data_IF_684095241617
#
_entry.id   IF_684095241617
#
_cell.length_a   1.000
_cell.length_b   1.000
_cell.length_c   1.000
_cell.angle_alpha   90.00
_cell.angle_beta   90.00
_cell.angle_gamma   90.00
#
_symmetry.space_group_name_H-M   'P 1'
#
loop_
_entity.id
_entity.type
_entity.pdbx_description
1 polymer ?
#
# COMPACT_ATOMS: atom_id res chain seq x y z
N UNK A 1 -23.73 5.33 21.64
CA UNK A 1 -22.43 6.77 21.78
C UNK A 1 -22.01 7.09 20.21
N UNK A 2 -21.75 8.46 19.74
CA UNK A 2 -21.39 8.46 18.29
C UNK A 2 -20.43 8.11 17.56
N UNK A 3 -20.56 7.44 16.42
CA UNK A 3 -18.76 6.89 15.99
C UNK A 3 -17.56 7.93 16.20
N UNK A 4 -16.81 7.59 16.03
CA UNK A 4 -15.59 8.31 16.23
C UNK A 4 -15.36 8.70 14.87
N UNK A 5 -14.31 10.46 15.27
CA UNK A 5 -14.22 11.09 14.06
C UNK A 5 -12.85 10.64 13.51
N UNK A 6 -12.97 10.25 12.31
CA UNK A 6 -11.54 9.58 11.40
C UNK A 6 -10.67 10.67 11.01
N UNK A 7 -9.21 10.82 10.97
CA UNK A 7 -8.64 11.21 9.71
C UNK A 7 -8.43 10.47 9.38
N UNK A 8 -8.47 10.20 7.52
CA UNK A 8 -8.35 9.26 6.42
C UNK A 8 -6.94 10.27 5.79
N UNK A 9 -5.76 9.30 6.19
CA UNK A 9 -4.79 9.93 5.04
C UNK A 9 -4.49 8.75 4.11
N UNK A 10 -4.08 9.46 3.19
CA UNK A 10 -4.32 8.53 1.48
C UNK A 10 -5.08 8.15 0.89
N UNK A 11 -6.35 8.86 1.13
CA UNK A 11 -7.83 8.51 0.73
C UNK A 11 -8.07 8.92 -0.72
N UNK A 12 -6.95 9.11 -1.50
CA UNK A 12 -7.07 9.09 -2.91
C UNK A 12 -6.38 7.61 -3.93
N UNK A 13 -5.70 7.00 -2.84
CA UNK A 13 -5.08 6.06 -3.28
C UNK A 13 -6.45 4.72 -3.39
N UNK A 14 -5.84 3.53 -4.23
CA UNK A 14 -6.15 2.28 -4.28
C UNK A 14 -7.19 2.21 -3.33
N UNK A 15 -6.67 1.61 -2.02
CA UNK A 15 -7.05 1.20 -0.95
C UNK A 15 -8.04 2.33 -0.14
N UNK A 16 -7.51 3.28 0.13
CA UNK A 16 -7.79 4.79 0.74
C UNK A 16 -9.24 5.45 0.15
N UNK A 17 -9.47 5.07 -0.75
CA UNK A 17 -10.57 5.46 -1.26
C UNK A 17 -11.66 4.65 -0.96
N UNK A 18 -11.61 3.29 -1.11
CA UNK A 18 -12.57 2.23 -0.90
C UNK A 18 -12.67 2.55 0.89
N UNK A 19 -11.87 2.81 1.65
CA UNK A 19 -11.76 2.99 3.32
C UNK A 19 -12.92 4.53 3.65
N UNK A 20 -12.47 5.42 2.34
CA UNK A 20 -13.55 6.28 2.51
C UNK A 20 -14.84 6.06 2.76
N UNK A 21 -14.96 5.14 1.10
CA UNK A 21 -16.28 4.85 0.69
C UNK A 21 -17.20 4.07 2.00
N UNK A 22 -16.17 3.25 2.49
CA UNK A 22 -16.93 2.27 3.60
C UNK A 22 -17.40 2.77 4.84
N UNK A 23 -16.17 4.11 4.88
CA UNK A 23 -16.61 4.23 6.55
C UNK A 23 -17.70 5.84 6.58
N UNK A 24 -17.84 5.98 5.52
CA UNK A 24 -19.07 6.73 5.25
C UNK A 24 -20.47 5.85 5.15
N UNK A 25 -20.66 4.90 4.91
CA UNK A 25 -21.48 4.22 4.68
C UNK A 25 -21.90 3.68 5.95
N UNK A 26 -20.79 3.52 6.82
CA UNK A 26 -21.27 3.40 8.25
C UNK A 26 -21.30 4.19 9.31
N UNK A 27 -21.55 5.74 8.89
CA UNK A 27 -21.61 6.97 9.25
C UNK A 27 -20.74 7.44 9.98
N UNK A 28 -19.46 7.50 9.98
CA UNK A 28 -18.26 8.17 10.57
C UNK A 28 -18.04 9.48 9.73
N UNK A 29 -17.57 10.42 10.94
CA UNK A 29 -17.44 11.67 10.37
C UNK A 29 -15.99 11.63 9.70
N UNK A 30 -15.66 11.30 8.17
CA UNK A 30 -14.66 11.48 7.83
C UNK A 30 -14.18 12.75 7.52
N UNK A 31 -12.93 13.18 8.23
CA UNK A 31 -11.66 14.21 7.29
C UNK A 31 -10.52 13.16 6.40
N UNK A 32 -10.28 13.89 5.55
CA UNK A 32 -9.06 14.10 4.99
C UNK A 32 -8.50 15.06 4.40
N UNK A 33 -7.39 15.19 4.04
CA UNK A 33 -6.39 15.56 3.95
C UNK A 33 -5.50 15.26 2.09
N UNK A 34 -5.20 16.52 1.24
CA UNK A 34 -4.45 16.53 0.13
C UNK A 34 -3.29 17.08 -0.12
N UNK A 35 -2.38 16.75 -0.86
CA UNK A 35 -1.72 17.62 -1.08
C UNK A 35 -1.81 18.82 -2.38
N UNK A 36 -3.03 17.94 -3.00
CA UNK A 36 -3.39 18.50 -4.49
C UNK A 36 -4.50 19.07 -4.19
N UNK A 37 -5.19 20.50 -4.81
CA UNK A 37 -6.58 20.96 -4.86
C UNK A 37 -7.18 20.00 -5.65
N UNK A 38 -6.54 19.70 -6.93
CA UNK A 38 -7.52 18.93 -8.00
C UNK A 38 -7.42 17.39 -7.73
N UNK A 39 -6.76 16.58 -6.83
CA UNK A 39 -7.05 15.58 -6.37
C UNK A 39 -8.37 15.55 -5.13
N UNK A 40 -7.91 16.81 -4.56
CA UNK A 40 -9.27 17.19 -3.26
C UNK A 40 -10.09 17.48 -3.65
N UNK A 41 -10.70 17.98 -4.94
CA UNK A 41 -11.86 17.74 -5.55
C UNK A 41 -12.49 16.27 -6.17
N UNK A 42 -11.37 15.45 -6.15
CA UNK A 42 -12.25 14.36 -6.32
C UNK A 42 -12.65 13.17 -5.44
N UNK A 43 -12.53 13.91 -4.18
CA UNK A 43 -12.82 13.04 -2.81
C UNK A 43 -13.60 13.82 -1.78
N UNK A 44 -13.76 14.85 -2.34
CA UNK A 44 -14.78 16.11 -1.86
C UNK A 44 -16.25 15.58 -1.07
N UNK A 45 -16.69 14.53 -2.56
CA UNK A 45 -18.00 14.32 -2.66
C UNK A 45 -18.12 13.14 -1.34
N UNK A 46 -17.18 12.49 -1.49
CA UNK A 46 -17.59 11.34 0.27
C UNK A 46 -17.05 12.09 0.93
N UNK A 47 -15.85 12.04 1.41
CA UNK A 47 -15.51 13.10 2.41
C UNK A 47 -16.42 14.12 3.47
N UNK A 48 -16.43 13.71 4.88
CA UNK A 48 -17.04 15.15 5.51
C UNK A 48 -15.87 16.60 5.30
N UNK A 49 -15.24 16.09 5.19
CA UNK A 49 -13.81 17.58 4.85
C UNK A 49 -12.74 17.05 4.39
N UNK A 50 -12.40 18.13 3.61
CA UNK A 50 -11.27 18.28 2.86
C UNK A 50 -10.45 18.83 3.14
N UNK A 51 -9.26 19.27 3.48
CA UNK A 51 -8.14 19.59 4.14
C UNK A 51 -7.20 19.88 3.01
N UNK A 52 -6.53 20.73 2.77
CA UNK A 52 -4.85 20.88 2.01
C UNK A 52 -4.12 21.17 2.98
N UNK A 53 -3.10 20.04 2.36
CA UNK A 53 -2.04 19.59 3.49
C UNK A 53 -1.03 18.27 2.91
N UNK A 54 0.36 18.49 3.39
CA UNK A 54 1.39 17.53 3.06
C UNK A 54 2.01 17.15 4.30
N UNK A 55 1.39 15.75 4.53
CA UNK A 55 2.14 15.01 5.78
C UNK A 55 3.27 15.30 6.06
N UNK A 56 4.68 15.40 4.93
CA UNK A 56 5.87 15.29 4.92
C UNK A 56 6.31 16.72 5.27
N UNK A 57 4.97 17.49 5.66
CA UNK A 57 5.47 18.66 6.58
C UNK A 57 4.79 19.10 7.72
N UNK A 58 5.38 18.85 8.31
CA UNK A 58 4.50 19.00 10.22
C UNK A 58 3.62 20.57 10.44
N UNK A 59 4.03 21.75 9.78
CA UNK A 59 3.03 22.65 9.81
C UNK A 59 1.74 22.91 9.36
N UNK A 60 1.53 21.87 8.04
CA UNK A 60 0.80 22.16 7.32
C UNK A 60 -0.25 20.92 7.96
N UNK A 61 -0.26 20.31 9.25
CA UNK A 61 -1.13 19.16 9.88
C UNK A 61 -2.30 19.45 11.14
N UNK A 62 -1.82 21.10 11.26
CA UNK A 62 -2.25 21.03 12.30
C UNK A 62 -4.15 21.21 12.40
N UNK A 63 -4.57 21.45 11.53
CA UNK A 63 -6.15 21.86 11.57
C UNK A 63 -6.29 20.43 10.85
N UNK A 64 -5.74 19.34 10.23
CA UNK A 64 -6.33 18.48 9.46
C UNK A 64 -6.51 17.43 11.06
N UNK A 65 -6.21 17.51 12.15
CA UNK A 65 -6.51 16.47 13.09
C UNK A 65 -7.15 17.24 14.53
N UNK A 66 -7.50 18.53 13.96
CA UNK A 66 -8.38 18.93 15.27
C UNK A 66 -9.63 18.30 15.65
N UNK A 67 -9.72 17.64 16.81
CA UNK A 67 -11.23 17.21 16.95
C UNK A 67 -10.82 15.62 16.56
N UNK A 68 -9.85 15.51 16.02
CA UNK A 68 -9.83 13.39 15.80
C UNK A 68 -9.75 12.95 16.70
N UNK A 69 -10.84 11.52 16.65
CA UNK A 69 -10.19 10.32 18.09
C UNK A 69 -9.66 9.61 17.09
N UNK A 70 -9.71 9.25 15.94
CA UNK A 70 -8.77 7.93 15.40
C UNK A 70 -8.24 8.68 13.60
N UNK A 71 -6.51 8.06 13.99
CA UNK A 71 -6.14 8.05 12.70
C UNK A 71 -5.91 7.04 12.18
N UNK A 72 -6.40 7.25 10.06
CA UNK A 72 -6.21 6.11 9.55
C UNK A 72 -5.23 5.95 8.56
N UNK A 73 -4.49 5.50 8.20
CA UNK A 73 -2.96 5.95 7.21
C UNK A 73 -3.00 4.72 6.26
N UNK A 74 -3.48 5.01 5.19
CA UNK A 74 -3.50 4.58 3.92
C UNK A 74 -2.38 5.22 3.23
N UNK A 75 -1.29 6.38 3.58
CA UNK A 75 -0.20 6.66 2.91
C UNK A 75 0.89 5.09 2.50
N UNK A 76 1.22 5.68 1.29
CA UNK A 76 2.24 4.65 1.24
C UNK A 76 2.58 5.49 -0.24
N UNK A 77 4.14 5.13 -0.36
CA UNK A 77 4.61 5.91 -1.65
C UNK A 77 4.29 5.06 -2.87
N UNK A 78 4.11 5.93 -4.01
CA UNK A 78 3.61 4.67 -5.05
C UNK A 78 5.16 3.76 -5.55
N UNK A 79 4.68 2.26 -5.61
CA UNK A 79 5.65 1.36 -5.64
C UNK A 79 5.56 1.36 -7.37
N UNK A 80 5.29 2.15 -8.32
CA UNK A 80 5.10 2.20 -10.10
C UNK A 80 6.47 2.30 -10.68
N UNK A 81 7.15 1.55 -11.30
CA UNK A 81 8.25 2.18 -11.85
C UNK A 81 7.80 3.22 -12.81
N UNK A 82 8.52 4.81 -12.44
CA UNK A 82 8.66 5.52 -13.02
C UNK A 82 8.01 6.97 -12.50
N UNK A 83 8.02 6.94 -11.31
CA UNK A 83 7.15 8.01 -10.06
C UNK A 83 8.65 9.04 -10.48
N UNK A 84 8.44 10.56 -10.24
CA UNK A 84 8.77 11.61 -9.88
C UNK A 84 10.05 11.70 -8.98
N UNK A 85 9.03 10.78 -7.75
CA UNK A 85 9.75 10.93 -6.02
C UNK A 85 11.19 10.28 -5.94
N UNK A 86 12.31 10.92 -5.98
CA UNK A 86 13.84 10.12 -5.96
C UNK A 86 13.82 9.88 -4.32
N UNK A 87 12.93 10.38 -3.25
CA UNK A 87 13.56 10.31 -2.08
C UNK A 87 13.34 8.29 -1.63
N UNK A 88 13.96 8.26 -0.73
CA UNK A 88 13.93 6.60 -0.48
C UNK A 88 11.94 7.01 0.41
N UNK A 89 11.70 5.51 0.09
CA UNK A 89 10.20 5.22 1.30
C UNK A 89 10.56 5.39 2.56
N UNK A 90 11.83 5.56 3.33
CA UNK A 90 12.06 6.25 4.70
C UNK A 90 11.80 7.43 4.33
N UNK A 91 12.50 7.76 3.86
CA UNK A 91 12.24 9.66 3.79
C UNK A 91 11.05 9.76 3.57
N UNK A 92 10.09 9.43 3.17
CA UNK A 92 9.09 9.92 2.65
C UNK A 92 7.84 9.59 3.49
N UNK A 93 8.14 8.02 3.76
CA UNK A 93 6.61 7.44 4.44
C UNK A 93 7.15 7.56 6.15
N UNK A 94 8.29 7.35 6.62
CA UNK A 94 8.82 7.66 8.02
C UNK A 94 8.54 8.58 8.27
N UNK A 95 8.93 10.09 7.70
CA UNK A 95 8.86 11.10 8.02
C UNK A 95 7.27 11.59 8.20
N UNK A 96 6.56 11.17 7.03
CA UNK A 96 5.05 11.54 6.56
C UNK A 96 4.11 11.18 8.20
N UNK A 97 4.76 9.70 8.62
CA UNK A 97 3.55 9.42 9.96
C UNK A 97 4.70 9.69 11.06
N UNK A 98 5.77 10.17 11.40
CA UNK A 98 6.26 10.78 12.48
C UNK A 98 5.63 12.35 12.70
N UNK A 99 5.33 12.92 11.47
CA UNK A 99 4.52 13.93 11.91
C UNK A 99 3.12 13.52 11.58
N UNK A 100 2.44 13.08 11.32
CA UNK A 100 1.27 12.57 11.34
C UNK A 100 0.61 11.69 13.04
N UNK A 101 1.69 11.11 13.56
CA UNK A 101 1.62 10.72 14.73
C UNK A 101 1.82 11.98 15.69
N UNK A 102 2.95 12.93 15.59
CA UNK A 102 3.28 14.07 16.09
C UNK A 102 1.79 14.95 16.69
N UNK A 103 1.34 15.16 15.96
CA UNK A 103 -0.37 16.30 15.22
C UNK A 103 -1.53 15.05 15.74
N UNK A 104 -1.39 13.80 15.80
CA UNK A 104 -2.24 13.11 16.51
C UNK A 104 -2.21 12.80 18.38
N UNK A 105 -1.15 13.21 18.14
CA UNK A 105 -0.85 13.63 20.33
C UNK A 105 -0.85 14.85 20.69
N UNK A 106 -0.85 15.65 19.64
CA UNK A 106 -1.79 16.89 19.84
C UNK A 106 -2.85 17.17 20.11
N UNK A 107 -3.79 16.52 19.24
CA UNK A 107 -5.19 16.23 18.92
C UNK A 107 -5.53 15.80 20.38
N UNK A 108 -5.09 14.50 20.68
CA UNK A 108 -5.94 13.88 21.69
C UNK A 108 -6.20 12.47 21.55
N UNK A 109 -5.93 12.39 19.88
CA UNK A 109 -6.66 11.06 19.19
C UNK A 109 -5.84 9.80 20.19
N UNK A 110 -6.37 8.82 20.08
CA UNK A 110 -6.66 7.82 20.95
C UNK A 110 -5.91 6.46 19.82
N UNK A 111 -6.58 6.89 18.68
CA UNK A 111 -6.15 5.43 18.10
C UNK A 111 -5.24 5.99 16.65
N UNK A 112 -4.87 4.78 16.61
CA UNK A 112 -3.64 4.84 14.59
C UNK A 112 -3.93 3.58 14.14
N UNK A 113 -4.26 3.48 13.45
CA UNK A 113 -4.87 2.41 12.18
C UNK A 113 -3.96 2.55 10.94
N UNK A 114 -2.86 1.59 10.51
CA UNK A 114 -1.64 2.01 9.57
C UNK A 114 -2.06 0.78 8.74
N UNK A 115 -2.17 1.01 7.34
CA UNK A 115 -1.90 0.58 6.29
C UNK A 115 -0.24 0.09 6.09
N UNK A 116 0.50 -1.36 6.98
CA UNK A 116 1.56 -1.25 6.85
C UNK A 116 1.56 -2.58 4.98
N UNK A 117 3.00 -3.61 5.37
CA UNK A 117 2.94 -4.71 4.55
C UNK A 117 2.86 -5.70 5.19
N UNK A 118 3.11 -6.99 4.44
CA UNK A 118 3.13 -8.07 4.74
C UNK A 118 5.08 -8.32 4.81
N UNK A 119 5.62 -8.43 6.01
CA UNK A 119 6.76 -9.13 6.47
C UNK A 119 7.62 -10.50 5.88
N UNK A 120 7.39 -10.75 4.90
CA UNK A 120 7.80 -12.32 4.35
C UNK A 120 9.21 -12.90 4.73
N UNK A 121 9.35 -14.19 4.99
CA UNK A 121 10.92 -14.49 4.92
C UNK A 121 11.52 -14.12 3.62
N UNK A 122 12.46 -14.15 3.82
CA UNK A 122 13.78 -13.68 2.37
C UNK A 122 13.34 -11.84 2.18
N UNK A 123 12.20 -11.13 2.48
CA UNK A 123 11.89 -10.11 1.70
C UNK A 123 12.15 -8.69 3.11
N UNK A 124 12.01 -9.09 4.46
CA UNK A 124 11.68 -8.37 5.56
C UNK A 124 13.06 -7.40 5.78
N UNK A 125 13.78 -7.97 4.78
CA UNK A 125 15.51 -7.08 5.42
C UNK A 125 15.30 -5.99 4.22
N UNK A 126 14.33 -5.94 3.12
CA UNK A 126 14.67 -4.85 2.16
C UNK A 126 13.76 -3.47 3.15
N UNK A 127 14.73 -2.59 2.18
CA UNK A 127 14.87 -0.95 2.42
C UNK A 127 13.30 -0.31 2.37
N UNK A 128 12.46 -1.08 1.52
CA UNK A 128 11.05 -1.36 1.35
C UNK A 128 10.62 -1.37 2.59
N UNK A 129 10.32 -3.16 3.01
CA UNK A 129 9.46 -3.38 4.07
C UNK A 129 9.97 -3.02 5.61
N UNK A 130 11.75 -2.51 5.71
CA UNK A 130 12.17 -2.06 7.14
C UNK A 130 11.03 -0.57 7.09
N UNK A 131 11.02 -0.18 6.03
CA UNK A 131 10.21 1.43 6.39
C UNK A 131 8.97 1.40 6.61
N UNK A 132 8.04 -0.01 6.67
CA UNK A 132 7.18 -0.03 7.14
C UNK A 132 7.07 -0.31 8.77
N UNK A 133 8.52 -1.37 8.70
CA UNK A 133 8.41 -2.06 10.20
C UNK A 133 8.96 -1.13 11.13
N UNK A 134 9.50 0.03 10.58
CA UNK A 134 10.49 1.35 11.16
C UNK A 134 9.41 1.92 11.83
N UNK A 135 8.00 2.14 10.97
CA UNK A 135 6.85 2.82 10.84
C UNK A 135 6.07 2.31 11.90
N UNK A 136 6.07 1.00 11.97
CA UNK A 136 5.05 0.18 12.91
C UNK A 136 5.85 0.30 14.40
N UNK A 137 6.96 0.18 14.79
CA UNK A 137 8.24 0.31 16.18
C UNK A 137 7.59 1.58 16.64
N UNK A 138 7.51 2.67 15.93
CA UNK A 138 7.62 4.31 16.50
C UNK A 138 5.72 4.28 16.32
N UNK A 139 5.05 4.14 15.73
CA UNK A 139 3.79 3.88 16.47
C UNK A 139 3.47 3.08 17.39
N UNK A 140 4.22 1.67 17.25
CA UNK A 140 3.72 0.92 19.10
C UNK A 140 4.09 1.90 19.87
N UNK A 141 5.84 2.40 19.91
CA UNK A 141 6.12 3.04 21.07
C UNK A 141 5.23 4.47 20.96
N UNK A 142 4.55 4.87 20.56
CA UNK A 142 3.53 5.99 21.22
C UNK A 142 2.45 5.94 21.96
N UNK A 143 2.26 4.73 22.60
CA UNK A 143 1.39 4.78 23.18
C UNK A 143 -0.09 4.72 23.00
N UNK A 144 -0.46 4.81 21.80
CA UNK A 144 -1.84 4.75 21.21
C UNK A 144 -2.40 3.50 20.93
N UNK A 145 -3.39 3.26 21.24
CA UNK A 145 -4.17 2.04 20.65
C UNK A 145 -3.51 1.77 19.31
N UNK A 146 -3.16 1.10 18.14
CA UNK A 146 -2.43 0.72 17.24
C UNK A 146 -2.70 -0.92 16.62
N UNK A 147 -3.39 -0.46 15.73
CA UNK A 147 -3.70 -1.82 14.65
C UNK A 147 -2.77 -1.36 12.79
N UNK A 148 -2.33 -2.63 13.02
CA UNK A 148 -1.20 -2.48 11.66
C UNK A 148 -1.54 -3.35 10.62
N UNK A 149 -2.42 -3.53 9.41
CA UNK A 149 -3.37 -3.92 8.35
C UNK A 149 -2.14 -4.12 7.83
N UNK A 150 -1.45 -5.87 7.85
CA UNK A 150 0.16 -5.98 6.58
C UNK A 150 -1.05 -6.85 5.50
N UNK A 151 -0.88 -6.31 4.25
CA UNK A 151 -1.56 -6.77 2.80
C UNK A 151 -0.02 -7.64 2.73
N UNK A 152 -0.60 -8.76 1.95
CA UNK A 152 0.23 -9.24 0.95
C UNK A 152 0.19 -7.98 -0.44
N UNK A 153 0.99 -8.73 -1.60
CA UNK A 153 1.06 -7.63 -3.12
C UNK A 153 -0.64 -6.90 -3.20
N UNK A 154 -0.74 -6.01 -3.00
CA UNK A 154 -2.12 -5.50 -3.30
C UNK A 154 -2.13 -5.01 -5.28
N UNK A 155 -3.60 -5.82 -5.63
CA UNK A 155 -3.54 -5.65 -7.18
C UNK A 155 -2.89 -4.50 -7.50
N UNK A 156 -3.39 -3.65 -7.31
CA UNK A 156 -2.86 -2.36 -8.24
C UNK A 156 -1.48 -1.99 -8.41
N UNK A 157 -0.88 -2.96 -7.32
CA UNK A 157 0.76 -2.86 -8.03
C UNK A 157 1.14 -4.17 -8.90
N UNK A 158 0.25 -5.20 -9.55
CA UNK A 158 0.16 -6.09 -10.30
C UNK A 158 0.05 -5.14 -11.83
N UNK A 159 -0.39 -4.23 -11.87
CA UNK A 159 -0.88 -3.08 -13.27
C UNK A 159 -0.51 -3.16 -14.58
N UNK A 160 1.74 -3.30 -13.66
CA UNK A 160 2.60 -3.42 -14.90
C UNK A 160 2.46 -4.34 -15.71
N UNK A 161 1.59 -6.03 -15.19
CA UNK A 161 2.07 -7.23 -16.24
C UNK A 161 0.84 -6.99 -17.05
N UNK A 162 -0.45 -6.34 -17.02
CA UNK A 162 -1.26 -6.11 -18.19
C UNK A 162 -0.15 -5.71 -19.21
N UNK A 163 0.19 -4.42 -18.57
CA UNK A 163 0.85 -3.56 -20.25
C UNK A 163 2.54 -4.25 -20.71
N UNK A 164 2.82 -5.30 -19.72
CA UNK A 164 4.16 -6.26 -19.95
C UNK A 164 3.63 -6.84 -21.10
N UNK A 165 2.29 -7.80 -20.74
CA UNK A 165 1.87 -8.78 -21.68
C UNK A 165 1.01 -8.20 -23.00
N UNK A 166 0.32 -6.84 -22.66
CA UNK A 166 0.20 -6.04 -24.06
C UNK A 166 1.56 -5.62 -24.89
N UNK A 167 2.42 -5.70 -24.73
CA UNK A 167 3.79 -5.26 -25.43
C UNK A 167 4.27 -6.88 -26.09
N UNK A 168 3.69 -7.80 -25.40
CA UNK A 168 3.82 -9.27 -25.64
C UNK A 168 5.30 -10.02 -25.35
N UNK A 169 5.72 -9.26 -23.65
CA UNK A 169 6.82 -10.14 -23.20
C UNK A 169 6.68 -9.76 -21.94
N UNK A 170 6.83 -10.71 -21.15
CA UNK A 170 6.59 -10.59 -19.38
C UNK A 170 8.05 -10.94 -18.94
N UNK A 171 8.25 -10.30 -17.70
CA UNK A 171 9.26 -11.03 -16.84
C UNK A 171 9.15 -11.45 -15.63
N UNK A 172 9.95 -12.15 -15.00
CA UNK A 172 10.00 -12.84 -13.85
C UNK A 172 11.40 -13.25 -13.11
N UNK A 173 11.35 -12.28 -11.86
CA UNK A 173 11.80 -12.84 -11.52
C UNK A 173 13.09 -14.03 -11.00
N UNK A 174 14.01 -14.99 -10.94
CA UNK A 174 14.00 -16.27 -10.60
C UNK A 174 13.47 -17.10 -11.62
N UNK A 175 13.60 -18.14 -11.01
CA UNK A 175 12.54 -19.28 -11.70
C UNK A 175 10.72 -19.15 -12.19
N UNK A 176 10.41 -18.53 -11.30
CA UNK A 176 9.11 -17.83 -11.01
C UNK A 176 8.34 -18.96 -10.17
N UNK A 177 8.57 -19.24 -9.54
CA UNK A 177 7.99 -20.77 -8.62
C UNK A 177 7.54 -19.90 -7.08
N UNK A 178 8.22 -19.32 -6.74
CA UNK A 178 7.95 -18.48 -5.56
C UNK A 178 6.52 -17.82 -5.63
N UNK A 179 5.65 -18.74 -4.86
CA UNK A 179 4.33 -18.07 -4.08
C UNK A 179 3.47 -16.65 -3.72
N UNK A 180 2.81 -16.29 -4.07
CA UNK A 180 1.61 -15.46 -3.50
C UNK A 180 0.08 -15.40 -3.21
N UNK A 181 -0.34 -15.04 -2.66
CA UNK A 181 -1.49 -14.60 -2.61
C UNK A 181 -1.88 -13.36 -2.29
N UNK A 182 -2.00 -12.58 -3.78
CA UNK A 182 -2.08 -11.49 -3.59
C UNK A 182 -3.16 -10.55 -3.13
N UNK A 183 -3.99 -9.49 -3.10
CA UNK A 183 -5.11 -9.12 -2.22
C UNK A 183 -5.64 -8.27 -3.14
N UNK A 184 -7.24 -7.96 -3.38
CA UNK A 184 -7.90 -7.10 -3.84
C UNK A 184 -7.67 -5.54 -2.83
N UNK A 185 -7.57 -4.47 -3.59
CA UNK A 185 -7.77 -3.35 -2.70
C UNK A 185 -9.04 -3.50 -1.86
N UNK A 186 -10.07 -3.39 -2.51
CA UNK A 186 -11.52 -3.52 -1.59
C UNK A 186 -11.41 -3.84 -0.51
N UNK A 187 -10.48 -5.46 0.08
CA UNK A 187 -10.96 -6.59 0.88
C UNK A 187 -9.97 -6.23 1.89
N UNK A 188 -8.83 -5.24 1.49
CA UNK A 188 -7.80 -4.26 2.35
C UNK A 188 -8.46 -3.46 3.24
N UNK A 189 -9.37 -2.67 2.33
CA UNK A 189 -10.15 -1.78 2.40
C UNK A 189 -11.36 -1.65 3.81
N UNK A 190 -11.57 -3.18 3.32
CA UNK A 190 -12.91 -3.21 4.40
C UNK A 190 -12.01 -4.19 5.84
N UNK A 191 -10.83 -4.69 5.84
CA UNK A 191 -10.39 -5.30 6.74
C UNK A 191 -9.25 -3.49 7.53
N UNK A 192 -9.19 -2.66 7.09
CA UNK A 192 -8.86 -1.54 7.04
C UNK A 192 -10.40 -0.49 8.41
N UNK A 193 -11.42 -0.82 7.81
CA UNK A 193 -12.42 0.03 8.21
C UNK A 193 -13.28 -1.31 9.43
N UNK A 194 -13.29 -2.60 9.24
CA UNK A 194 -13.55 -3.27 10.42
C UNK A 194 -12.47 -2.99 11.67
N UNK A 195 -11.35 -2.55 11.73
CA UNK A 195 -10.57 -2.12 12.93
C UNK A 195 -10.34 -0.59 13.00
N UNK A 196 -11.11 0.09 12.83
CA UNK A 196 -11.10 1.99 12.96
C UNK A 196 -11.56 1.80 14.09
N UNK A 197 -12.62 1.56 14.65
CA UNK A 197 -12.79 1.19 16.36
C UNK A 197 -12.28 0.70 17.49
N UNK A 198 -11.98 -0.86 17.03
CA UNK A 198 -10.99 -1.73 18.02
C UNK A 198 -10.63 -2.62 17.15
N UNK A 199 -9.60 -3.73 17.44
CA UNK A 199 -8.65 -4.79 16.66
C UNK A 199 -7.79 -5.32 17.13
N UNK A 200 -7.38 -6.32 17.24
CA UNK A 200 -5.91 -7.01 17.18
C UNK A 200 -4.90 -5.89 16.43
N UNK A 201 -3.57 -5.76 17.17
CA UNK A 201 -2.63 -5.26 17.10
C UNK A 201 -2.21 -4.98 15.99
N UNK A 202 -2.17 -6.35 15.20
CA UNK A 202 -2.05 -7.08 13.60
C UNK A 202 -2.70 -7.47 12.89
N UNK A 203 -3.21 -7.23 11.77
CA UNK A 203 -4.09 -8.16 10.92
C UNK A 203 -3.30 -8.11 9.34
N UNK A 204 -3.38 -9.87 9.19
CA UNK A 204 -2.95 -10.06 7.95
C UNK A 204 -3.57 -9.86 6.87
N UNK A 205 -3.43 -10.47 5.60
CA UNK A 205 -4.49 -10.20 4.52
C UNK A 205 -3.93 -11.03 3.47
N UNK A 206 -4.62 -11.70 3.12
CA UNK A 206 -3.88 -12.12 1.58
C UNK A 206 -5.38 -12.76 0.76
N UNK A 207 -4.88 -12.66 -0.60
CA UNK A 207 -5.91 -12.68 -1.67
C UNK A 207 -6.50 -14.76 -1.39
N UNK A 208 -7.75 -14.65 -1.70
CA UNK A 208 -7.90 -15.83 -1.94
C UNK A 208 -7.33 -17.22 -2.92
N UNK A 209 -6.41 -16.88 -3.58
CA UNK A 209 -6.00 -17.70 -4.57
C UNK A 209 -4.30 -16.97 -4.03
N UNK A 210 -4.00 -18.65 -3.70
CA UNK A 210 -2.18 -18.59 -3.83
C UNK A 210 -2.15 -19.33 -4.98
N UNK A 211 -0.62 -18.37 -5.76
CA UNK A 211 -0.16 -18.30 -7.49
C UNK A 211 1.24 -18.14 -6.79
N UNK A 212 1.94 -18.88 -8.37
CA UNK A 212 2.87 -19.09 -8.56
C UNK A 212 3.60 -17.27 -9.36
N UNK A 213 4.67 -16.40 -9.36
CA UNK A 213 5.23 -15.59 -9.97
C UNK A 213 4.68 -15.98 -11.39
N UNK A 214 5.12 -16.88 -11.90
CA UNK A 214 4.89 -17.33 -13.29
C UNK A 214 3.34 -17.21 -14.01
N UNK A 215 2.51 -18.04 -12.51
CA UNK A 215 1.05 -18.17 -12.58
C UNK A 215 0.28 -16.77 -12.84
N UNK A 216 0.73 -15.68 -12.29
CA UNK A 216 -0.01 -14.60 -12.17
C UNK A 216 0.49 -13.98 -13.59
N UNK A 217 1.71 -13.95 -14.36
CA UNK A 217 2.13 -13.56 -15.49
C UNK A 217 1.72 -13.91 -16.42
N UNK A 218 1.43 -15.38 -16.36
CA UNK A 218 0.41 -16.46 -17.44
C UNK A 218 -0.92 -15.91 -17.51
N UNK A 219 -1.50 -15.81 -16.32
CA UNK A 219 -2.75 -14.86 -15.92
C UNK A 219 -3.15 -14.03 -17.28
N UNK A 220 -1.93 -12.94 -16.70
CA UNK A 220 -1.96 -11.32 -17.32
C UNK A 220 -1.91 -11.38 -19.39
N UNK A 221 -1.56 -12.55 -19.67
CA UNK A 221 -1.29 -12.58 -21.01
C UNK A 221 -2.62 -13.41 -21.60
N UNK A 222 -2.96 -14.35 -20.55
CA UNK A 222 -4.23 -14.73 -20.82
C UNK A 222 -5.26 -13.92 -21.06
N UNK A 223 -5.61 -13.06 -20.30
CA UNK A 223 -6.76 -12.03 -20.21
C UNK A 223 -6.25 -11.19 -21.42
N UNK A 224 -5.20 -10.77 -21.88
CA UNK A 224 -5.00 -10.31 -22.86
C UNK A 224 -5.01 -10.37 -24.46
N UNK A 225 -5.04 -11.95 -24.37
CA UNK A 225 -5.34 -12.93 -25.54
C UNK A 225 -4.09 -12.78 -26.28
N UNK A 226 -3.18 -13.20 -25.57
CA UNK A 226 -1.45 -13.21 -26.24
C UNK A 226 -0.88 -14.03 -26.04
N UNK A 227 0.04 -15.23 -26.71
CA UNK A 227 0.67 -15.89 -26.12
C UNK A 227 1.86 -15.83 -25.39
N UNK A 228 2.18 -16.50 -24.23
CA UNK A 228 2.94 -15.83 -22.93
C UNK A 228 4.35 -15.99 -23.67
N UNK A 229 5.00 -15.28 -23.14
CA UNK A 229 6.56 -14.91 -23.65
C UNK A 229 7.16 -14.58 -22.21
N UNK A 230 7.76 -15.50 -21.41
CA UNK A 230 7.93 -14.86 -19.98
C UNK A 230 9.48 -15.26 -19.73
N UNK A 231 10.12 -14.29 -19.89
CA UNK A 231 11.54 -13.93 -19.30
C UNK A 231 12.14 -14.55 -18.03
N UNK A 232 12.73 -15.56 -17.56
CA UNK A 232 13.40 -15.60 -16.22
C UNK A 232 14.61 -14.87 -16.19
N UNK A 233 14.43 -13.61 -15.10
CA UNK A 233 15.66 -12.75 -15.31
C UNK A 233 16.31 -13.20 -13.88
N UNK A 234 17.91 -13.67 -13.89
CA UNK A 234 18.44 -13.76 -12.74
C UNK A 234 18.45 -12.76 -11.67
N UNK A 235 18.31 -13.13 -10.45
CA UNK A 235 18.04 -12.04 -9.14
C UNK A 235 18.84 -10.89 -9.16
N UNK A 236 20.19 -11.57 -9.27
CA UNK A 236 21.69 -10.76 -9.32
C UNK A 236 21.27 -9.61 -10.39
N UNK A 237 20.31 -9.17 -11.32
CA UNK A 237 20.69 -8.42 -12.12
C UNK A 237 19.88 -7.27 -11.54
N UNK A 238 18.60 -7.45 -10.78
CA UNK A 238 18.16 -6.51 -9.92
C UNK A 238 18.97 -6.04 -8.97
N UNK A 239 19.86 -6.17 -8.38
CA UNK A 239 20.62 -6.47 -7.05
C UNK A 239 21.58 -5.54 -7.80
N UNK A 240 22.36 -5.71 -8.82
CA UNK A 240 23.50 -5.16 -9.38
C UNK A 240 22.86 -3.66 -9.65
N UNK A 241 21.92 -3.24 -10.94
CA UNK A 241 20.91 -2.39 -10.82
C UNK A 241 20.33 -1.70 -9.54
N UNK A 242 19.82 -2.03 -8.20
CA UNK A 242 19.68 -1.56 -7.12
C UNK A 242 21.41 -1.18 -6.53
N UNK A 243 22.25 -1.77 -6.59
CA UNK A 243 23.62 -1.64 -6.06
C UNK A 243 23.89 0.32 -6.92
N UNK A 244 23.58 0.10 -8.30
CA UNK A 244 24.23 1.40 -8.78
C UNK A 244 23.31 2.52 -8.69
N UNK A 245 21.82 2.25 -8.35
CA UNK A 245 21.20 3.55 -8.46
C UNK A 245 20.85 3.97 -7.02
N UNK A 246 22.01 3.23 -6.29
CA UNK A 246 21.37 4.12 -4.54
C UNK A 246 21.49 5.17 -4.10
N UNK A 247 22.61 5.65 -5.42
CA UNK A 247 22.80 7.47 -5.00
C UNK A 247 21.99 8.27 -5.77
N UNK A 248 22.23 7.70 -7.30
CA UNK A 248 21.08 8.68 -8.21
C UNK A 248 20.00 8.86 -8.01
N UNK A 249 19.48 7.02 -7.90
CA UNK A 249 17.84 7.51 -7.47
C UNK A 249 17.55 6.41 -6.39
N UNK A 250 17.60 6.87 -5.25
CA UNK A 250 17.57 5.95 -4.24
C UNK A 250 15.76 4.88 -3.82
N UNK A 251 14.86 5.60 -4.11
CA UNK A 251 13.91 5.02 -4.60
C UNK A 251 13.77 3.89 -5.19
N UNK A 252 13.89 4.12 -6.68
CA UNK A 252 14.08 3.20 -7.52
C UNK A 252 15.36 2.28 -7.01
N UNK A 253 16.04 2.22 -6.58
CA UNK A 253 17.12 0.73 -5.80
C UNK A 253 16.46 0.40 -4.76
N UNK A 254 15.89 1.24 -3.67
CA UNK A 254 14.31 0.25 -2.81
C UNK A 254 13.48 -0.83 -3.67
N UNK A 255 13.21 -0.07 -5.04
CA UNK A 255 12.17 -0.88 -5.05
C UNK A 255 12.77 -2.22 -5.98
N UNK A 256 14.03 -1.97 -6.78
CA UNK A 256 14.65 -2.93 -7.64
C UNK A 256 15.28 -3.93 -6.29
N UNK A 257 15.55 -3.73 -5.03
CA UNK A 257 16.03 -4.59 -3.91
C UNK A 257 14.70 -5.20 -3.36
N UNK A 258 13.51 -5.08 -3.12
CA UNK A 258 12.64 -5.71 -2.89
C UNK A 258 11.70 -6.71 -4.27
N UNK A 259 11.48 -5.96 -5.51
CA UNK A 259 11.20 -6.80 -6.65
C UNK A 259 12.21 -7.93 -6.44
N UNK A 260 13.32 -8.11 -6.15
CA UNK A 260 14.27 -9.22 -6.46
C UNK A 260 14.25 -10.19 -5.75
N UNK A 261 13.41 -9.72 -4.30
CA UNK A 261 14.06 -10.35 -3.11
C UNK A 261 12.07 -10.89 -2.92
N UNK A 262 11.29 -9.99 -3.28
CA UNK A 262 9.92 -10.48 -2.57
C UNK A 262 9.33 -11.64 -3.95
N UNK A 263 9.77 -11.50 -5.15
CA UNK A 263 9.41 -12.36 -5.74
C UNK A 263 10.28 -13.59 -6.65
N UNK A 264 11.03 -13.71 -5.60
CA UNK A 264 12.15 -14.95 -5.41
C UNK A 264 11.97 -15.54 -4.05
N UNK A 265 10.59 -15.06 -3.26
CA UNK A 265 10.59 -15.37 -1.79
C UNK A 265 8.85 -15.43 -1.49
N UNK A 266 8.42 -16.86 -1.42
CA UNK A 266 6.77 -16.93 -0.61
C UNK A 266 6.58 -15.56 -0.15
N UNK A 267 5.39 -15.14 -0.77
CA UNK A 267 4.59 -14.19 0.35
C UNK A 267 3.00 -14.11 0.52
N UNK A 268 2.85 -15.34 1.10
CA UNK A 268 1.69 -15.85 1.54
C UNK A 268 0.88 -15.59 3.02
N UNK A 269 0.36 -14.86 3.11
CA UNK A 269 -0.84 -14.79 4.46
C UNK A 269 -2.01 -15.51 4.93
N UNK A 270 -2.86 -15.18 5.40
CA UNK A 270 -3.76 -15.44 6.00
C UNK A 270 -5.31 -15.07 4.48
N UNK A 271 -5.74 -15.89 4.11
CA UNK A 271 -6.66 -15.69 3.11
C UNK A 271 -8.58 -15.21 3.80
N UNK A 272 -8.21 -13.82 3.62
CA UNK A 272 -8.96 -13.41 3.94
C UNK A 272 -9.99 -12.19 2.90
N UNK A 273 -8.93 -12.17 1.74
CA UNK A 273 -10.06 -11.84 0.63
C UNK A 273 -10.87 -12.79 -0.18
N UNK A 274 -11.44 -12.33 -0.73
CA UNK A 274 -12.70 -12.73 -1.25
C UNK A 274 -12.79 -12.72 -2.78
N UNK A 275 -12.37 -11.71 -3.38
CA UNK A 275 -12.30 -11.50 -4.67
C UNK A 275 -10.89 -12.22 -5.29
N UNK A 276 -11.25 -13.06 -6.40
CA UNK A 276 -10.35 -13.85 -7.37
C UNK A 276 -9.51 -12.30 -8.02
N UNK A 277 -8.39 -12.58 -8.50
CA UNK A 277 -7.44 -11.48 -9.41
C UNK A 277 -7.33 -11.56 -10.78
N UNK A 278 -8.10 -12.40 -11.12
CA UNK A 278 -8.99 -12.63 -13.05
C UNK A 278 -9.71 -11.78 -13.29
N UNK A 279 -10.76 -11.21 -12.71
CA UNK A 279 -11.58 -10.11 -12.85
C UNK A 279 -10.81 -8.76 -13.24
N UNK A 280 -10.21 -8.77 -12.29
CA UNK A 280 -9.94 -7.40 -11.88
C UNK A 280 -8.63 -7.22 -12.96
N UNK A 281 -7.73 -8.24 -13.38
CA UNK A 281 -7.00 -8.22 -14.86
C UNK A 281 -7.30 -8.01 -16.06
N UNK A 282 -9.30 -8.21 -15.79
CA UNK A 282 -10.17 -8.13 -16.89
C UNK A 282 -10.06 -6.57 -17.36
N UNK A 283 -10.80 -6.16 -16.02
CA UNK A 283 -11.18 -4.80 -16.19
C UNK A 283 -10.10 -3.87 -16.08
N UNK A 284 -8.67 -4.30 -15.64
CA UNK A 284 -7.51 -3.44 -16.47
C UNK A 284 -6.80 -3.31 -17.86
N UNK A 285 -7.54 -4.69 -18.14
CA UNK A 285 -7.30 -4.86 -19.28
C UNK A 285 -8.44 -4.01 -20.63
N UNK A 286 -9.44 -4.17 -19.90
CA UNK A 286 -10.19 -2.87 -20.76
C UNK A 286 -9.86 -1.75 -20.71
N UNK A 287 -9.31 -0.94 -19.70
CA UNK A 287 -8.82 0.42 -19.87
C UNK A 287 -7.16 0.88 -20.84
#
# INVERSE_FOLDING_TARGET
>A
MSPPRVLLAGATGAVGSEVLRLLRERGHFVRTFSRSAKNAETIRPLASEVVLGDATRADSLGEALAGIDVVLSCLGANVALGTAERRSFRDVDLVAHENLLAAARRASATRFVYLSAHPGPGYDHTRYIRAHLDTEDMLRASGLSCTFVRPTGIYSALGDLIDMARWGVGSVAGDGTAKANPVHPVCVAEAMASVTEDGPEIVTVGGPEILTREEIMRLAFEVVGKRPRILHVPPGVFRFWSALLRLPHPRLSDMLEFVAAVTTSDSVAEARGTRPLRPWFEARARQ
#
